data_IF_633443136886
#
_entry.id   IF_633443136886
#
_cell.length_a   1.000
_cell.length_b   1.000
_cell.length_c   1.000
_cell.angle_alpha   90.00
_cell.angle_beta   90.00
_cell.angle_gamma   90.00
#
_symmetry.space_group_name_H-M   'P 1'
#
loop_
_entity.id
_entity.type
_entity.pdbx_description
1 polymer ?
#
# COMPACT_ATOMS: atom_id res chain seq x y z
N UNK A 1 6.98 9.51 6.12
CA UNK A 1 7.65 8.32 6.54
C UNK A 1 8.48 9.16 8.09
N UNK A 2 8.73 8.01 8.88
CA UNK A 2 9.71 8.00 10.20
C UNK A 2 10.11 6.80 10.33
N UNK A 3 11.27 6.80 11.25
CA UNK A 3 11.90 5.28 10.95
C UNK A 3 12.59 5.35 11.98
N UNK A 4 12.26 4.45 13.31
CA UNK A 4 13.24 3.71 14.52
C UNK A 4 14.43 2.64 14.29
N UNK A 5 14.95 2.79 15.03
CA UNK A 5 16.58 2.07 15.04
C UNK A 5 16.43 1.29 16.41
N UNK A 6 15.46 1.11 17.22
CA UNK A 6 15.55 1.72 18.68
C UNK A 6 14.46 0.21 19.23
N UNK A 7 13.68 -0.21 18.35
CA UNK A 7 12.62 -1.16 18.53
C UNK A 7 11.05 -0.43 19.00
N UNK A 8 11.46 1.02 17.91
CA UNK A 8 10.03 1.74 18.25
C UNK A 8 10.65 2.81 19.87
N UNK A 9 11.02 2.56 20.26
CA UNK A 9 11.30 3.53 21.19
C UNK A 9 11.30 5.00 20.76
N UNK A 10 11.85 5.39 20.18
CA UNK A 10 12.62 6.52 19.50
C UNK A 10 12.05 6.76 17.92
N UNK A 11 11.86 7.78 17.39
CA UNK A 11 11.47 8.12 15.95
C UNK A 11 12.03 9.22 14.94
N UNK A 12 12.63 9.06 14.21
CA UNK A 12 13.32 10.46 13.60
C UNK A 12 13.38 10.43 12.04
N UNK A 13 13.82 11.38 11.63
CA UNK A 13 13.92 12.01 10.17
C UNK A 13 12.16 11.53 9.39
N UNK A 14 11.74 12.62 10.23
CA UNK A 14 9.95 12.49 9.60
C UNK A 14 9.86 13.02 8.57
N UNK A 15 9.46 12.13 7.30
CA UNK A 15 9.05 12.82 5.80
C UNK A 15 8.25 12.86 5.70
N UNK A 16 7.22 14.03 5.12
CA UNK A 16 5.93 13.85 4.44
C UNK A 16 6.46 13.31 2.91
N UNK A 17 5.65 12.19 2.84
CA UNK A 17 5.32 11.88 1.50
C UNK A 17 3.98 12.44 0.71
N UNK A 18 3.98 13.21 -0.50
CA UNK A 18 3.28 13.97 -1.19
C UNK A 18 2.57 12.63 -2.19
N UNK A 19 3.15 11.74 -2.08
CA UNK A 19 2.34 10.37 -2.83
C UNK A 19 1.42 9.48 -2.45
N UNK A 20 1.64 9.77 -1.08
CA UNK A 20 0.57 8.61 -0.05
C UNK A 20 -0.40 9.26 0.27
N UNK A 21 -1.33 9.31 0.01
CA UNK A 21 -2.81 9.98 1.06
C UNK A 21 -3.32 9.84 2.41
N UNK A 22 -3.44 10.36 3.30
CA UNK A 22 -3.54 9.62 4.16
C UNK A 22 -5.48 9.70 4.73
N UNK A 23 -5.97 9.24 3.95
CA UNK A 23 -7.07 9.40 3.20
C UNK A 23 -7.84 10.29 2.96
N UNK A 24 -9.50 10.41 2.71
CA UNK A 24 -10.09 11.47 1.79
C UNK A 24 -9.28 13.22 2.07
N UNK A 25 -9.07 13.88 0.35
CA UNK A 25 -8.63 14.74 0.82
C UNK A 25 -9.07 15.88 0.70
N UNK A 26 -10.36 16.03 1.15
CA UNK A 26 -11.73 16.76 1.56
C UNK A 26 -12.10 17.26 2.72
N UNK A 27 -10.83 16.94 3.48
CA UNK A 27 -11.11 16.96 5.14
C UNK A 27 -9.66 16.58 5.65
N UNK A 28 -10.14 17.27 7.10
CA UNK A 28 -8.43 16.83 8.11
C UNK A 28 -8.40 15.76 8.64
N UNK A 29 -9.27 15.04 8.82
CA UNK A 29 -9.13 13.46 9.69
C UNK A 29 -8.80 12.23 8.41
N UNK A 30 -8.26 11.63 9.20
CA UNK A 30 -7.73 10.59 8.53
C UNK A 30 -8.30 9.20 7.82
N UNK A 31 -7.61 8.41 7.15
CA UNK A 31 -8.32 6.85 7.23
C UNK A 31 -7.58 5.98 7.68
N UNK A 32 -7.86 5.18 8.05
CA UNK A 32 -6.50 3.79 8.61
C UNK A 32 -6.17 3.30 7.55
N UNK A 33 -5.74 3.07 6.79
CA UNK A 33 -4.30 2.19 6.09
C UNK A 33 -3.90 1.04 6.67
N UNK A 34 -3.50 -0.02 5.55
CA UNK A 34 -2.68 -1.06 5.89
C UNK A 34 -1.14 -0.77 5.30
N UNK A 35 -0.02 -0.97 5.97
CA UNK A 35 1.27 -1.16 5.53
C UNK A 35 1.31 -2.75 5.34
N UNK A 36 2.26 -3.79 4.62
CA UNK A 36 2.81 -5.08 4.75
C UNK A 36 4.60 -4.77 4.22
N UNK A 37 5.46 -6.05 4.60
CA UNK A 37 6.19 -6.08 3.86
C UNK A 37 6.42 -7.43 2.94
N UNK A 38 6.36 -7.48 2.23
CA UNK A 38 6.49 -8.79 0.67
C UNK A 38 7.62 -9.37 1.26
N UNK A 39 7.07 -11.09 1.89
CA UNK A 39 8.22 -12.21 2.27
C UNK A 39 9.41 -12.26 1.12
N UNK A 40 9.99 -11.36 0.68
CA UNK A 40 10.71 -11.96 -0.49
C UNK A 40 12.20 -11.59 0.35
N UNK A 41 13.56 -13.15 0.24
CA UNK A 41 14.32 -13.11 0.62
C UNK A 41 14.99 -11.85 0.15
N UNK A 42 16.35 -11.23 0.97
CA UNK A 42 16.83 -9.57 0.15
C UNK A 42 16.03 -8.56 -0.35
N UNK A 43 15.09 -9.09 -0.35
CA UNK A 43 13.83 -7.53 -0.80
C UNK A 43 13.58 -6.95 -0.31
N UNK A 44 13.23 -5.51 -0.34
CA UNK A 44 12.62 -4.76 0.96
C UNK A 44 11.71 -4.04 0.09
N UNK A 45 10.77 -4.36 0.05
CA UNK A 45 9.23 -4.16 -0.98
C UNK A 45 7.95 -4.27 0.13
N UNK A 46 7.99 -2.91 0.58
CA UNK A 46 7.05 -2.83 0.99
C UNK A 46 5.27 -2.21 0.13
N UNK A 47 4.11 -2.86 0.61
CA UNK A 47 2.89 -2.34 0.09
C UNK A 47 2.06 -1.65 1.04
N UNK A 48 1.82 -0.54 0.74
CA UNK A 48 0.94 0.26 1.20
C UNK A 48 -0.75 0.58 0.55
N UNK A 49 -1.97 0.83 1.27
CA UNK A 49 -3.10 0.72 1.02
C UNK A 49 -4.11 1.97 2.00
N UNK A 50 -4.84 2.39 0.73
CA UNK A 50 -5.65 3.72 1.28
C UNK A 50 -6.91 4.13 0.12
N UNK A 51 -7.47 4.85 0.47
CA UNK A 51 -8.78 5.48 -0.10
C UNK A 51 -7.89 6.71 -0.50
N UNK A 52 -8.13 6.77 -2.24
CA UNK A 52 -7.19 7.57 -2.51
C UNK A 52 -8.33 8.74 -3.79
N UNK A 53 -8.78 9.96 -3.28
CA UNK A 53 -9.88 10.17 -3.65
C UNK A 53 -10.20 12.11 -3.39
N UNK A 54 -10.60 12.84 -3.67
CA UNK A 54 -10.18 14.24 -3.67
C UNK A 54 -11.54 14.59 -2.78
N UNK A 55 -12.37 13.57 -2.63
CA UNK A 55 -13.07 13.99 -1.46
C UNK A 55 -13.78 12.14 -1.21
N UNK A 56 -14.33 12.32 0.24
CA UNK A 56 -15.11 11.06 0.50
C UNK A 56 -14.45 9.64 0.97
N UNK A 57 -14.50 8.74 0.91
CA UNK A 57 -13.48 7.20 1.26
C UNK A 57 -14.07 6.35 0.28
N UNK A 58 -13.40 6.63 -0.97
CA UNK A 58 -13.02 5.90 -2.11
C UNK A 58 -12.05 5.78 -3.37
N UNK A 59 -12.07 4.91 -3.75
CA UNK A 59 -11.12 4.57 -4.97
C UNK A 59 -9.73 4.01 -4.12
N UNK A 60 -10.38 3.02 -3.45
CA UNK A 60 -9.10 1.82 -2.39
C UNK A 60 -8.28 1.86 -3.71
N UNK A 61 -6.74 2.37 -3.52
CA UNK A 61 -5.86 2.01 -4.36
C UNK A 61 -4.28 1.47 -3.18
N UNK A 62 -3.25 0.94 -3.72
CA UNK A 62 -2.14 0.06 -3.47
C UNK A 62 -1.33 1.08 -3.93
N UNK A 63 -0.36 1.32 -2.78
CA UNK A 63 1.46 1.68 -3.97
C UNK A 63 2.48 0.51 -3.48
N UNK A 64 3.30 0.51 -4.16
CA UNK A 64 4.59 -0.39 -3.73
C UNK A 64 6.08 0.78 -3.46
N UNK A 65 6.55 0.38 -2.45
CA UNK A 65 7.96 0.72 -2.79
C UNK A 65 9.51 -0.47 -2.50
N UNK A 66 10.06 -0.08 -2.86
CA UNK A 66 11.72 -1.34 -3.38
C UNK A 66 12.71 -0.90 -2.61
N UNK A 67 12.61 0.09 -1.96
CA UNK A 67 14.07 1.18 -1.30
C UNK A 67 13.04 1.49 0.93
N UNK A 68 12.64 0.01 1.25
CA UNK A 68 11.96 0.33 2.68
C UNK A 68 10.86 1.32 2.90
N UNK A 69 10.48 1.86 1.74
CA UNK A 69 8.97 3.23 2.25
C UNK A 69 10.06 4.25 1.94
N UNK A 70 11.31 4.74 1.28
CA UNK A 70 11.82 6.17 1.39
C UNK A 70 11.19 6.49 -0.18
N UNK A 71 10.42 6.05 -1.11
CA UNK A 71 9.95 6.35 -2.22
C UNK A 71 9.07 5.31 -3.10
N UNK A 72 7.86 5.54 -3.21
CA UNK A 72 6.65 4.52 -3.73
C UNK A 72 6.33 5.58 -5.46
N UNK A 73 7.30 4.58 -6.31
CA UNK A 73 7.10 5.26 -8.17
C UNK A 73 6.08 4.12 -8.35
N UNK A 74 5.20 3.65 -8.21
CA UNK A 74 3.88 2.96 -8.65
C UNK A 74 2.41 2.96 -7.88
N UNK A 75 1.28 2.71 -8.16
CA UNK A 75 0.52 2.66 -7.09
C UNK A 75 -0.71 1.79 -8.85
N UNK A 76 -1.54 1.33 -8.04
CA UNK A 76 -2.83 0.68 -8.61
C UNK A 76 -3.67 0.64 -8.01
N UNK A 77 -5.16 1.14 -8.72
CA UNK A 77 -6.31 1.23 -8.12
C UNK A 77 -6.50 -0.46 -8.34
N UNK A 78 -7.62 -1.05 -6.67
CA UNK A 78 -7.63 -1.98 -6.37
C UNK A 78 -9.47 -2.21 -6.37
N UNK A 79 -9.76 -0.87 -5.91
CA UNK A 79 -11.74 -0.95 -6.08
C UNK A 79 -11.99 0.64 -6.25
N UNK A 80 -12.80 1.22 -7.41
CA UNK A 80 -12.95 2.37 -7.41
C UNK A 80 -14.04 2.95 -6.43
N UNK A 81 -15.04 1.79 -5.86
CA UNK A 81 -16.26 1.93 -5.16
C UNK A 81 -15.66 2.55 -3.51
N UNK A 82 -16.50 2.38 -2.13
CA UNK A 82 -16.42 2.69 -1.78
C UNK A 82 -15.19 2.14 -0.63
N UNK A 83 -14.38 2.68 -0.03
CA UNK A 83 -13.04 2.30 0.21
C UNK A 83 -12.78 2.80 1.67
N UNK A 84 -12.59 2.54 3.15
CA UNK A 84 -12.67 3.18 3.88
C UNK A 84 -11.20 2.52 4.64
N UNK A 85 -11.37 2.05 5.83
CA UNK A 85 -10.35 1.42 6.53
C UNK A 85 -9.86 -0.23 5.84
N UNK A 86 -8.89 0.03 6.04
CA UNK A 86 -8.18 -0.99 5.47
C UNK A 86 -7.02 -1.58 5.99
N UNK A 87 -6.78 -3.31 5.73
CA UNK A 87 -5.29 -3.58 6.33
C UNK A 87 -4.92 -4.63 4.95
N UNK A 88 -3.24 -5.11 5.38
CA UNK A 88 -3.17 -5.86 4.00
C UNK A 88 -1.78 -6.59 4.63
N UNK A 89 -1.95 -7.18 3.86
CA UNK A 89 -1.00 -8.75 4.48
C UNK A 89 -0.24 -9.55 3.34
N UNK A 90 1.07 -9.91 3.45
CA UNK A 90 1.82 -10.92 2.38
C UNK A 90 1.31 -12.32 2.51
N UNK A 91 1.40 -13.09 1.13
CA UNK A 91 0.85 -14.48 1.89
C UNK A 91 2.45 -14.87 2.06
N UNK A 92 2.14 -16.51 2.91
CA UNK A 92 3.23 -17.01 3.56
C UNK A 92 4.22 -17.75 2.69
N UNK A 93 5.70 -17.56 2.83
CA UNK A 93 6.71 -18.51 2.28
C UNK A 93 6.04 -20.55 2.41
N UNK A 94 6.09 -21.15 1.31
CA UNK A 94 6.49 -22.54 1.22
C UNK A 94 4.71 -22.89 1.82
N UNK A 95 3.97 -21.87 1.23
CA UNK A 95 2.10 -22.46 1.44
C UNK A 95 1.36 -21.93 0.13
N UNK A 96 0.43 -22.35 -0.06
CA UNK A 96 -0.45 -21.99 -1.46
C UNK A 96 -0.83 -20.43 -1.29
N UNK A 97 -0.14 -19.53 -0.20
CA UNK A 97 -0.45 -17.83 -0.71
C UNK A 97 0.90 -17.28 -0.86
N UNK A 98 2.03 -17.79 -0.93
CA UNK A 98 2.93 -17.27 -1.34
C UNK A 98 3.18 -16.70 -2.72
N UNK A 99 3.61 -15.46 -2.72
CA UNK A 99 3.60 -14.78 -3.31
C UNK A 99 2.39 -13.66 -3.64
N UNK A 100 1.40 -14.32 -2.98
CA UNK A 100 0.39 -13.19 -2.49
C UNK A 100 -0.15 -12.34 -1.99
N UNK A 101 -0.62 -11.18 -2.01
CA UNK A 101 -0.84 -10.10 -1.10
C UNK A 101 -2.57 -10.19 -1.23
N UNK A 102 -3.31 -9.65 0.28
CA UNK A 102 -4.63 -9.68 0.44
C UNK A 102 -5.07 -8.26 1.44
N UNK A 103 -5.49 -7.54 0.23
CA UNK A 103 -6.29 -6.73 1.18
C UNK A 103 -7.49 -6.19 1.33
N UNK A 104 -7.95 -6.38 3.05
CA UNK A 104 -9.47 -6.40 3.58
C UNK A 104 -9.31 -4.90 3.90
N UNK A 105 -10.73 -4.47 3.33
CA UNK A 105 -11.27 -2.82 3.46
C UNK A 105 -12.28 -2.92 3.95
N UNK A 106 -12.94 -1.90 4.84
CA UNK A 106 -14.40 -1.62 4.72
C UNK A 106 -14.90 -1.09 3.67
N UNK A 107 -16.02 -1.47 2.89
CA UNK A 107 -17.30 -1.16 2.02
C UNK A 107 -16.90 -2.24 0.89
N UNK A 108 -16.37 -1.99 -0.27
CA UNK A 108 -16.26 -3.16 -1.74
C UNK A 108 -17.97 -3.37 -1.97
N UNK A 109 -17.90 -3.98 -2.83
CA UNK A 109 -18.96 -4.54 -4.20
C UNK A 109 -20.20 -4.93 -3.30
N UNK A 110 -20.34 -5.53 -1.81
CA UNK A 110 -21.27 -5.74 -1.07
C UNK A 110 -21.75 -5.63 -0.16
N UNK A 111 -20.95 -3.80 -0.38
CA UNK A 111 -21.07 -3.27 1.73
C UNK A 111 -21.03 -4.01 3.02
N UNK A 112 -19.97 -2.97 3.21
CA UNK A 112 -19.10 -3.66 5.26
C UNK A 112 -17.90 -4.40 4.72
N UNK A 113 -17.46 -5.00 4.28
CA UNK A 113 -16.23 -5.59 3.95
C UNK A 113 -15.99 -6.54 3.08
N UNK A 114 -14.96 -6.50 2.21
CA UNK A 114 -14.46 -7.10 1.00
C UNK A 114 -12.92 -7.55 1.46
N UNK A 115 -12.21 -8.86 0.88
CA UNK A 115 -10.68 -8.79 0.80
C UNK A 115 -10.44 -8.82 -0.83
N UNK A 116 -9.20 -8.52 -1.22
CA UNK A 116 -9.31 -8.46 -3.05
C UNK A 116 -7.82 -9.28 -2.31
N UNK A 117 -7.62 -9.80 -3.34
CA UNK A 117 -5.83 -10.72 -3.75
C UNK A 117 -5.65 -10.62 -4.86
N UNK A 118 -4.33 -10.04 -4.47
CA UNK A 118 -3.49 -10.09 -6.24
C UNK A 118 -1.95 -10.33 -5.90
N UNK A 119 -0.95 -10.09 -6.74
CA UNK A 119 0.55 -10.17 -6.32
C UNK A 119 1.24 -9.48 -6.73
N UNK A 120 2.30 -9.01 -6.99
CA UNK A 120 3.52 -8.05 -7.58
C UNK A 120 3.20 -7.78 -8.30
N UNK A 121 3.33 -8.63 -9.84
CA UNK A 121 3.08 -8.42 -10.97
C UNK A 121 1.91 -7.34 -11.26
N UNK A 122 0.74 -7.91 -10.43
CA UNK A 122 -0.21 -6.93 -10.89
C UNK A 122 -0.02 -5.68 -10.42
N UNK A 123 0.37 -5.52 -9.26
CA UNK A 123 0.85 -3.96 -9.00
C UNK A 123 1.37 -3.18 -9.75
N UNK A 124 2.32 -3.91 -10.48
CA UNK A 124 2.91 -3.64 -11.19
C UNK A 124 2.85 -3.03 -12.49
N UNK A 125 1.29 -3.71 -13.07
CA UNK A 125 0.47 -2.79 -14.06
C UNK A 125 0.22 -1.76 -13.72
N UNK A 126 0.30 -1.11 -12.89
CA UNK A 126 -0.46 0.47 -12.05
C UNK A 126 -0.17 1.53 -12.75
N UNK A 127 0.06 2.63 -12.08
CA UNK A 127 0.27 4.06 -13.16
C UNK A 127 1.42 4.28 -12.10
N UNK A 128 2.76 4.89 -12.80
CA UNK A 128 3.56 6.37 -11.97
C UNK A 128 3.05 6.93 -11.06
N UNK A 129 3.74 7.04 -10.16
CA UNK A 129 3.50 8.46 -8.79
C UNK A 129 4.07 9.53 -9.10
N UNK A 130 5.65 9.41 -10.03
CA UNK A 130 6.68 10.46 -9.70
C UNK A 130 7.29 10.37 -8.82
N UNK A 131 7.24 9.61 -7.56
CA UNK A 131 7.84 9.26 -6.07
C UNK A 131 9.33 8.58 -7.00
N UNK A 132 10.37 8.29 -7.28
CA UNK A 132 11.53 7.60 -7.84
C UNK A 132 11.18 6.70 -8.91
N UNK A 133 12.25 5.33 -8.60
CA UNK A 133 11.58 4.70 -10.08
C UNK A 133 11.55 3.40 -9.92
N UNK A 134 10.67 2.26 -10.85
CA UNK A 134 10.65 0.85 -10.36
C UNK A 134 12.02 0.34 -10.89
N UNK A 135 12.68 -0.55 -9.74
CA UNK A 135 13.68 -1.12 -10.17
C UNK A 135 13.84 -2.00 -11.41
N UNK A 136 15.00 -1.84 -12.66
CA UNK A 136 14.92 -3.17 -13.15
C UNK A 136 15.05 -4.55 -13.28
N UNK A 137 14.87 -4.71 -11.79
CA UNK A 137 15.01 -6.43 -11.19
C UNK A 137 13.95 -6.57 -10.75
N UNK A 138 12.69 -5.94 -10.66
CA UNK A 138 11.71 -6.00 -10.22
C UNK A 138 10.87 -6.13 -11.40
N UNK A 139 11.01 -5.73 -12.83
CA UNK A 139 10.20 -5.77 -13.98
C UNK A 139 10.39 -7.54 -14.72
N UNK A 140 9.52 -7.65 -15.27
CA UNK A 140 9.61 -9.14 -15.65
C UNK A 140 10.64 -9.35 -17.04
#
# INVERSE_FOLDING_TARGET
TATSKDGGKTWNDLKFCEVLPDGPQDTNYGCMGGLTRLAIKGRDILIYSNCDSAGGRKQGTVWASFDGGKTWPIKRLVFAGSHAYSSITSGRPGTKTEGMIYHHFEGGPKRGSAVASFNLSWVLGGKSTGDGTVPSWVKP
#
